data_IF_602027891440
#
_entry.id   IF_602027891440
#
_cell.length_a   1.000
_cell.length_b   1.000
_cell.length_c   1.000
_cell.angle_alpha   90.00
_cell.angle_beta   90.00
_cell.angle_gamma   90.00
#
_symmetry.space_group_name_H-M   'P 1'
#
loop_
_entity.id
_entity.type
_entity.pdbx_description
1 polymer ?
#
# COMPACT_ATOMS: atom_id res chain seq x y z
N UNK A 1 3.33 11.92 -3.82
CA UNK A 1 2.89 13.36 -3.78
C UNK A 1 1.45 12.68 -2.76
N UNK A 2 0.10 12.10 -3.78
CA UNK A 2 -0.88 11.20 -3.14
C UNK A 2 -0.95 10.96 -1.32
N UNK A 3 0.08 10.68 -0.97
CA UNK A 3 0.20 9.83 0.28
C UNK A 3 0.58 11.04 1.88
N UNK A 4 1.46 12.30 1.00
CA UNK A 4 1.57 13.34 2.26
C UNK A 4 0.30 14.55 2.20
N UNK A 5 -0.73 14.16 1.08
CA UNK A 5 -1.88 14.77 0.73
C UNK A 5 -2.54 14.22 1.69
N UNK A 6 -2.67 13.27 1.92
CA UNK A 6 -3.26 12.77 2.88
C UNK A 6 -3.59 12.87 4.28
N UNK A 7 -2.16 12.79 4.57
CA UNK A 7 -2.11 13.35 5.52
C UNK A 7 -2.33 14.40 6.66
N UNK A 8 -1.93 15.58 5.34
CA UNK A 8 -2.19 16.85 5.66
C UNK A 8 -3.96 17.34 5.72
N UNK A 9 -4.81 16.53 4.97
CA UNK A 9 -6.21 16.70 4.50
C UNK A 9 -5.67 17.49 3.07
N UNK A 10 -5.29 17.96 2.75
CA UNK A 10 -4.50 18.67 1.43
C UNK A 10 -5.70 17.69 0.40
N UNK A 11 -6.71 18.85 -0.32
CA UNK A 11 -7.21 18.27 -2.15
C UNK A 11 -6.35 17.88 -2.37
N UNK A 12 -6.25 16.74 -3.45
CA UNK A 12 -5.01 16.37 -4.37
C UNK A 12 -5.76 17.43 -5.68
N UNK A 13 -4.35 18.19 -5.95
CA UNK A 13 -4.74 18.86 -7.40
C UNK A 13 -5.09 17.82 -8.45
N UNK A 14 -5.67 18.49 -9.58
CA UNK A 14 -6.02 17.27 -10.50
C UNK A 14 -4.61 17.21 -11.63
N UNK A 15 -4.44 17.91 -11.69
CA UNK A 15 -2.76 17.97 -11.96
C UNK A 15 -2.16 16.78 -12.25
N UNK A 16 -1.94 16.46 -10.53
CA UNK A 16 -1.06 15.07 -10.07
C UNK A 16 -2.12 13.62 -10.66
N UNK A 17 -3.07 13.84 -11.15
CA UNK A 17 -4.02 12.49 -11.29
C UNK A 17 -3.38 12.47 -13.16
N UNK A 18 -3.44 13.73 -13.82
CA UNK A 18 -3.38 13.31 -15.06
C UNK A 18 -1.76 13.08 -15.58
N UNK A 19 -0.41 13.68 -14.65
CA UNK A 19 0.90 13.55 -14.91
C UNK A 19 1.22 12.32 -15.06
N UNK A 20 2.16 11.68 -16.06
CA UNK A 20 3.27 10.68 -16.32
C UNK A 20 4.21 11.20 -15.79
N UNK A 21 4.87 10.79 -14.08
CA UNK A 21 5.68 11.06 -13.62
C UNK A 21 7.14 10.41 -13.88
N UNK A 22 6.71 9.18 -15.00
CA UNK A 22 7.80 8.32 -15.23
C UNK A 22 8.68 9.11 -16.56
N UNK A 23 7.80 9.96 -17.08
CA UNK A 23 8.56 10.65 -18.18
C UNK A 23 9.79 11.44 -17.83
N UNK A 24 9.77 11.92 -16.01
CA UNK A 24 10.69 12.41 -16.10
C UNK A 24 11.87 12.03 -15.73
N UNK A 25 13.39 12.13 -16.33
CA UNK A 25 14.35 11.32 -15.81
C UNK A 25 14.87 11.01 -15.14
N UNK A 26 15.19 12.04 -13.88
CA UNK A 26 15.00 12.02 -12.28
C UNK A 26 14.04 11.53 -11.69
N UNK A 27 12.92 11.00 -12.30
CA UNK A 27 11.27 10.24 -11.73
C UNK A 27 12.17 9.26 -10.24
N UNK A 28 13.09 8.42 -10.12
CA UNK A 28 13.10 7.67 -8.97
C UNK A 28 13.19 7.96 -7.86
N UNK A 29 14.37 9.38 -8.34
CA UNK A 29 14.77 9.94 -7.05
C UNK A 29 13.66 11.05 -6.46
N UNK A 30 12.89 11.49 -7.41
CA UNK A 30 12.01 12.63 -7.37
C UNK A 30 10.52 11.25 -6.38
N UNK A 31 10.65 10.46 -6.91
CA UNK A 31 9.86 9.30 -5.74
C UNK A 31 10.14 8.87 -4.67
N UNK A 32 11.38 8.35 -4.90
CA UNK A 32 11.81 8.68 -2.77
C UNK A 32 11.78 9.83 -2.12
N UNK A 33 11.95 11.05 -3.14
CA UNK A 33 11.83 12.00 -2.00
C UNK A 33 10.32 12.27 -1.65
N UNK A 34 9.30 11.77 -2.56
CA UNK A 34 8.22 12.11 -2.23
C UNK A 34 7.40 10.69 -1.16
N UNK A 35 7.59 9.80 -1.05
CA UNK A 35 8.00 9.11 0.07
C UNK A 35 8.16 9.21 1.35
N UNK A 36 9.55 10.20 1.19
CA UNK A 36 9.93 10.65 2.50
C UNK A 36 9.48 11.76 3.05
N UNK A 37 8.62 12.33 2.43
CA UNK A 37 8.08 13.88 2.50
C UNK A 37 6.65 13.16 3.62
N UNK A 38 5.77 11.86 2.79
CA UNK A 38 4.84 11.59 2.60
C UNK A 38 5.16 10.40 4.54
N UNK A 39 6.34 10.13 5.02
CA UNK A 39 6.74 9.08 6.18
C UNK A 39 6.71 10.41 6.75
N UNK A 40 7.07 11.07 6.55
CA UNK A 40 7.45 12.60 8.01
C UNK A 40 5.92 13.17 8.54
N UNK A 41 5.43 13.21 7.15
CA UNK A 41 3.72 13.56 7.37
C UNK A 41 2.61 13.04 7.71
N UNK A 42 3.09 11.23 8.10
CA UNK A 42 2.66 9.93 8.84
C UNK A 42 3.03 10.06 10.20
N UNK A 43 4.44 10.83 10.13
CA UNK A 43 4.74 10.82 11.61
C UNK A 43 4.68 11.44 12.94
N UNK A 44 3.69 12.52 12.60
CA UNK A 44 3.23 13.12 13.44
C UNK A 44 1.26 12.32 14.19
N UNK A 45 1.50 11.59 15.40
CA UNK A 45 0.15 11.05 15.81
C UNK A 45 -0.93 11.51 15.72
N UNK A 46 -0.80 12.74 15.33
CA UNK A 46 -2.21 14.10 15.21
C UNK A 46 -2.81 13.82 13.86
N UNK A 47 -2.18 13.39 12.70
CA UNK A 47 -2.76 13.03 11.96
C UNK A 47 -3.41 11.38 11.47
N UNK A 48 -3.43 10.58 12.67
CA UNK A 48 -3.93 9.63 12.98
C UNK A 48 -5.18 9.70 13.23
N UNK A 49 -5.93 11.02 13.39
CA UNK A 49 -7.10 10.96 14.24
C UNK A 49 -7.85 11.67 13.44
N UNK A 50 -9.52 11.47 13.55
CA UNK A 50 -10.44 12.03 12.78
C UNK A 50 -10.12 11.42 11.46
N UNK A 51 -10.76 11.95 10.55
CA UNK A 51 -11.16 11.77 8.93
C UNK A 51 -10.74 12.10 8.18
N UNK A 52 -10.33 11.37 7.15
CA UNK A 52 -9.61 11.97 5.61
C UNK A 52 -10.68 12.18 4.58
N UNK A 53 -11.15 13.34 3.97
CA UNK A 53 -11.82 13.20 3.05
C UNK A 53 -11.59 12.30 1.08
N UNK A 54 -11.94 11.46 0.56
CA UNK A 54 -11.37 10.94 -0.37
C UNK A 54 -12.04 11.50 -1.97
N UNK A 55 -13.21 12.85 -1.55
CA UNK A 55 -13.94 13.37 -2.70
C UNK A 55 -15.53 12.67 -2.70
N UNK A 56 -15.64 11.29 -2.38
CA UNK A 56 -16.45 10.46 -2.79
C UNK A 56 -17.14 9.70 -1.63
N UNK A 57 -16.46 10.02 -0.11
CA UNK A 57 -16.76 9.37 1.24
C UNK A 57 -15.60 9.96 2.11
N UNK A 58 -15.65 9.83 3.75
CA UNK A 58 -14.97 10.49 4.88
C UNK A 58 -14.79 9.02 5.21
N UNK A 59 -13.19 8.83 5.40
CA UNK A 59 -12.96 7.27 6.40
C UNK A 59 -12.02 8.08 7.55
N UNK A 60 -11.90 7.29 8.56
CA UNK A 60 -10.70 7.62 9.72
C UNK A 60 -9.64 7.49 9.09
N UNK A 61 -8.46 8.07 9.40
CA UNK A 61 -7.36 8.65 8.80
C UNK A 61 -6.30 6.79 8.90
N UNK A 62 -6.79 6.39 10.23
CA UNK A 62 -5.90 4.83 10.79
C UNK A 62 -6.12 4.13 9.61
N UNK A 63 -7.38 3.82 8.93
CA UNK A 63 -8.60 3.26 8.06
C UNK A 63 -7.45 3.17 6.95
N UNK A 64 -7.35 4.54 6.08
CA UNK A 64 -6.28 5.16 5.15
C UNK A 64 -5.03 4.68 5.38
N UNK A 65 -4.36 4.86 6.33
CA UNK A 65 -3.52 4.65 7.06
C UNK A 65 -2.46 3.30 6.51
N UNK A 66 -3.65 2.65 7.26
CA UNK A 66 -4.13 1.09 7.25
C UNK A 66 -3.48 0.52 5.70
N UNK A 67 -4.74 0.71 5.05
CA UNK A 67 -4.06 0.64 3.52
C UNK A 67 -3.64 1.15 2.32
N UNK A 68 -2.60 2.14 3.00
CA UNK A 68 -1.76 2.92 2.13
C UNK A 68 -0.47 1.55 2.29
N UNK A 69 -0.44 1.42 3.49
CA UNK A 69 0.91 0.67 4.10
C UNK A 69 0.70 -1.02 3.57
N UNK A 70 -0.21 -1.26 3.34
CA UNK A 70 -0.80 -2.87 2.36
C UNK A 70 -0.50 -2.48 0.84
N UNK A 71 -0.80 -1.38 0.21
CA UNK A 71 -0.79 -1.20 -0.80
C UNK A 71 0.87 -0.75 -1.34
N UNK A 72 1.76 -0.34 -0.41
CA UNK A 72 3.13 0.18 -0.63
C UNK A 72 3.82 -1.45 -0.22
N UNK A 73 3.45 -2.04 0.24
CA UNK A 73 3.74 -3.94 0.85
C UNK A 73 3.74 -4.72 -0.60
N UNK A 74 2.44 -4.78 -0.87
CA UNK A 74 2.19 -5.71 -1.90
C UNK A 74 2.34 -5.35 -3.26
N UNK A 75 2.12 -3.98 -3.46
CA UNK A 75 2.79 -3.74 -4.92
C UNK A 75 4.00 -3.63 -4.72
N UNK A 76 4.90 -3.23 -3.69
CA UNK A 76 6.48 -3.48 -3.80
C UNK A 76 6.91 -4.90 -4.22
N UNK A 77 6.15 -5.56 -3.37
CA UNK A 77 6.35 -6.99 -3.43
C UNK A 77 6.00 -7.00 -5.61
N UNK A 78 5.22 -6.49 -5.90
CA UNK A 78 4.82 -6.89 -7.14
C UNK A 78 5.84 -6.13 -8.65
N UNK A 79 6.18 -5.12 -8.16
CA UNK A 79 7.42 -4.32 -8.84
C UNK A 79 8.49 -5.37 -8.48
N UNK A 80 9.11 -5.93 -7.27
CA UNK A 80 10.38 -6.33 -7.18
C UNK A 80 10.21 -7.88 -7.72
N UNK A 81 9.08 -8.37 -7.56
CA UNK A 81 9.00 -9.64 -8.32
C UNK A 81 8.90 -9.60 -9.74
N UNK A 82 8.47 -8.77 -10.52
CA UNK A 82 8.50 -8.63 -12.08
C UNK A 82 9.71 -8.08 -12.63
N UNK A 83 10.61 -7.80 -11.89
CA UNK A 83 12.06 -6.83 -12.08
C UNK A 83 13.18 -8.17 -11.01
N UNK A 84 13.45 -9.49 -10.97
CA UNK A 84 13.91 -10.55 -10.17
C UNK A 84 14.33 -9.97 -9.32
N UNK A 85 13.97 -8.83 -8.13
CA UNK A 85 14.45 -7.89 -7.17
C UNK A 85 13.89 -9.04 -5.71
N UNK A 86 14.50 -8.94 -4.83
CA UNK A 86 14.26 -9.36 -3.25
C UNK A 86 13.61 -8.53 -2.98
N UNK A 87 12.04 -8.66 -2.29
CA UNK A 87 11.16 -7.79 -1.59
C UNK A 87 11.10 -8.29 -0.18
N UNK A 88 11.56 -7.52 1.02
CA UNK A 88 11.40 -7.82 2.60
C UNK A 88 10.52 -6.85 3.13
N UNK A 89 10.08 -7.05 4.15
CA UNK A 89 9.34 -6.50 5.33
C UNK A 89 9.50 -6.63 6.63
N UNK A 90 9.48 -5.84 7.30
CA UNK A 90 9.63 -6.65 8.89
C UNK A 90 8.69 -7.47 9.12
N UNK A 91 8.86 -8.42 10.50
CA UNK A 91 7.63 -9.22 11.09
C UNK A 91 6.48 -8.89 11.35
N UNK A 92 6.62 -7.41 11.90
CA UNK A 92 5.58 -6.85 12.58
C UNK A 92 4.68 -6.15 11.62
N UNK A 93 5.29 -5.17 10.31
CA UNK A 93 4.95 -4.99 9.55
C UNK A 93 4.25 -6.15 8.15
N UNK A 94 4.40 -7.29 7.87
CA UNK A 94 4.14 -8.61 7.94
C UNK A 94 2.70 -8.99 8.13
N UNK A 95 2.66 -8.64 9.66
CA UNK A 95 1.35 -9.22 10.36
C UNK A 95 0.78 -7.94 10.34
N UNK A 96 1.40 -6.88 10.41
CA UNK A 96 0.25 -5.79 10.27
C UNK A 96 -0.38 -6.38 8.63
N UNK A 97 -0.01 -6.37 7.77
CA UNK A 97 -0.52 -6.18 6.38
C UNK A 97 -1.40 -7.35 6.02
N UNK A 98 -0.69 -8.53 6.61
CA UNK A 98 -1.86 -9.74 6.65
C UNK A 98 -3.31 -9.17 7.28
N UNK A 99 -3.12 -8.51 8.47
CA UNK A 99 -4.56 -8.39 9.34
C UNK A 99 -5.73 -7.54 8.51
N UNK A 100 -4.71 -6.21 7.43
CA UNK A 100 -5.28 -5.21 6.74
C UNK A 100 -6.10 -6.32 5.30
N UNK A 101 -5.06 -7.39 4.74
CA UNK A 101 -5.58 -7.73 3.77
C UNK A 101 -6.73 -8.55 4.13
N UNK A 102 -6.78 -9.41 5.40
CA UNK A 102 -7.51 -10.12 5.86
C UNK A 102 -9.12 -9.39 5.88
N UNK A 103 -8.93 -8.62 6.61
CA UNK A 103 -9.68 -7.93 7.30
C UNK A 103 -11.29 -6.99 6.18
N UNK A 104 -10.28 -6.87 4.63
CA UNK A 104 -10.83 -6.37 3.33
C UNK A 104 -10.91 -7.36 2.14
N UNK A 105 -10.46 -8.38 2.57
CA UNK A 105 -10.22 -9.22 1.40
C UNK A 105 -11.44 -9.49 0.34
N UNK A 106 -12.92 -9.45 1.40
CA UNK A 106 -13.90 -9.65 0.59
C UNK A 106 -14.25 -8.30 -0.53
N UNK A 107 -14.50 -7.22 -0.13
CA UNK A 107 -14.67 -5.79 -0.54
C UNK A 107 -13.67 -5.85 -0.95
N UNK A 108 -12.25 -5.95 -1.65
CA UNK A 108 -11.09 -5.71 -2.56
C UNK A 108 -11.43 -6.92 -3.45
N UNK A 109 -12.06 -8.30 -3.11
CA UNK A 109 -12.74 -9.22 -4.60
C UNK A 109 -14.24 -8.38 -4.93
N UNK A 110 -14.94 -7.98 -4.36
CA UNK A 110 -16.03 -7.46 -5.25
C UNK A 110 -15.99 -6.42 -5.96
N UNK A 111 -14.80 -5.37 -5.89
CA UNK A 111 -14.18 -4.78 -6.65
C UNK A 111 -13.32 -4.96 -8.14
N UNK A 112 -12.95 -6.38 -7.58
CA UNK A 112 -11.78 -7.02 -8.60
C UNK A 112 -10.14 -6.48 -8.37
N UNK A 113 -10.45 -6.33 -7.03
CA UNK A 113 -8.75 -5.34 -6.60
C UNK A 113 -8.00 -6.79 -5.77
N UNK A 114 -8.52 -7.53 -5.34
CA UNK A 114 -7.80 -9.33 -5.28
C UNK A 114 -8.83 -10.31 -6.01
N UNK A 115 -7.24 -11.32 -6.65
CA UNK A 115 -8.10 -12.50 -7.17
C UNK A 115 -8.05 -13.76 -5.95
N UNK A 116 -8.84 -14.83 -6.26
CA UNK A 116 -9.25 -15.98 -5.24
C UNK A 116 -7.89 -16.41 -4.32
N UNK A 117 -7.83 -16.53 -3.18
CA UNK A 117 -7.06 -17.09 -2.64
C UNK A 117 -6.08 -17.98 -2.81
N UNK A 118 -4.93 -18.01 -3.30
CA UNK A 118 -3.62 -19.47 -3.24
C UNK A 118 -3.21 -20.31 -1.88
N UNK A 119 -3.34 -21.32 -2.32
CA UNK A 119 -3.31 -22.40 -1.15
C UNK A 119 -1.32 -22.33 -0.76
N UNK A 120 -1.62 -22.03 0.48
CA UNK A 120 -0.15 -21.60 0.91
C UNK A 120 -0.15 -22.80 2.70
N UNK A 121 1.23 -22.70 2.75
CA UNK A 121 0.86 -23.98 4.29
C UNK A 121 0.66 -22.83 5.14
N UNK A 122 0.05 -23.90 6.38
CA UNK A 122 0.13 -23.38 7.64
C UNK A 122 0.97 -22.25 8.67
N UNK A 123 1.77 -22.92 8.14
CA UNK A 123 3.52 -22.26 8.89
C UNK A 123 3.94 -21.33 7.61
N UNK A 124 2.99 -20.51 6.94
CA UNK A 124 3.90 -19.65 5.86
C UNK A 124 4.14 -18.63 6.37
N UNK A 125 5.47 -17.68 5.88
CA UNK A 125 5.42 -16.44 6.86
C UNK A 125 4.23 -15.25 6.73
N UNK A 126 4.37 -14.51 7.38
CA UNK A 126 3.15 -13.57 7.85
C UNK A 126 2.70 -12.83 6.34
N UNK A 127 3.37 -12.63 5.55
CA UNK A 127 3.81 -11.63 4.53
C UNK A 127 3.29 -12.75 3.34
N UNK A 128 3.78 -13.84 3.47
CA UNK A 128 3.52 -14.65 2.05
C UNK A 128 1.80 -15.39 2.00
N UNK A 129 1.20 -15.45 3.19
CA UNK A 129 -0.17 -15.17 3.47
C UNK A 129 -0.97 -14.32 3.19
N UNK A 130 -0.26 -12.56 3.34
CA UNK A 130 -1.18 -11.75 2.87
C UNK A 130 -0.76 -11.62 1.57
N UNK A 131 0.03 -12.27 0.70
CA UNK A 131 0.35 -12.10 -0.82
C UNK A 131 -0.89 -13.27 -1.32
N UNK A 132 -1.11 -14.40 -0.50
CA UNK A 132 -1.57 -15.21 -0.74
C UNK A 132 -3.28 -15.08 -0.84
N UNK A 133 -3.30 -14.47 0.12
CA UNK A 133 -4.96 -14.52 0.77
C UNK A 133 -5.52 -12.85 -0.02
N UNK A 134 -4.33 -12.22 -0.72
CA UNK A 134 -4.56 -11.37 -2.15
C UNK A 134 -4.93 -11.90 -3.35
N UNK A 135 -4.86 -13.40 -3.42
CA UNK A 135 -4.37 -13.84 -4.70
C UNK A 135 -3.37 -14.01 -5.48
N UNK A 136 -2.00 -13.09 -4.92
CA UNK A 136 -0.84 -13.23 -5.45
C UNK A 136 0.04 -15.14 -4.69
N UNK A 137 0.51 -15.16 -5.74
CA UNK A 137 1.75 -16.16 -5.58
C UNK A 137 2.72 -15.78 -5.00
N UNK A 138 3.42 -16.48 -3.34
CA UNK A 138 4.32 -16.19 -3.16
C UNK A 138 5.83 -16.82 -3.41
N UNK A 139 5.26 -17.77 -4.32
CA UNK A 139 6.67 -19.09 -5.16
C UNK A 139 7.31 -17.65 -5.80
N UNK A 140 6.31 -16.78 -6.66
CA UNK A 140 6.85 -16.05 -7.38
C UNK A 140 8.13 -15.06 -7.45
N UNK A 141 8.20 -15.04 -6.27
CA UNK A 141 8.61 -13.31 -5.58
C UNK A 141 10.37 -13.89 -4.61
N UNK A 142 10.23 -15.70 -4.85
CA UNK A 142 11.60 -16.11 -3.91
C UNK A 142 13.17 -15.92 -4.92
#
# INVERSE_FOLDING_TARGET
HGLEHRALRKQLPEELTARDFTADPDWPAAYAAQLDRAVAAWADPAVWEGEIDLGMAKMPAAEIASMVIKEMAVHGWDVATATGQQFHVSDDAARFVLDVVEKHAELYRQYDGFADPVPVPDGAPAFDRALAASGRDPEMGQ
#
